data_IF_114250237009
#
_entry.id   IF_114250237009
#
_cell.length_a   1.000
_cell.length_b   1.000
_cell.length_c   1.000
_cell.angle_alpha   90.00
_cell.angle_beta   90.00
_cell.angle_gamma   90.00
#
_symmetry.space_group_name_H-M   'P 1'
#
loop_
_entity.id
_entity.type
_entity.pdbx_description
1 polymer ?
#
# COMPACT_ATOMS: atom_id res chain seq x y z
N UNK A 1 -13.32 7.32 -12.41
CA UNK A 1 -13.11 8.59 -11.91
C UNK A 1 -11.73 8.83 -11.30
N UNK A 2 -11.27 9.58 -11.72
CA UNK A 2 -9.97 10.35 -10.96
C UNK A 2 -9.69 11.30 -10.18
N UNK A 3 -9.44 11.13 -8.74
CA UNK A 3 -8.92 12.67 -8.37
C UNK A 3 -8.38 12.80 -7.26
N UNK A 4 -7.60 14.02 -7.08
CA UNK A 4 -6.64 13.88 -5.95
C UNK A 4 -7.26 14.46 -4.81
N UNK A 5 -7.08 13.32 -3.28
CA UNK A 5 -7.41 13.81 -2.14
C UNK A 5 -6.63 14.61 -1.50
N UNK A 6 -6.85 16.20 -1.13
CA UNK A 6 -5.93 17.34 -0.78
C UNK A 6 -6.44 17.18 0.42
N UNK A 7 -7.45 16.74 0.75
CA UNK A 7 -8.23 16.15 2.57
C UNK A 7 -7.28 15.79 2.80
N UNK A 8 -7.06 14.95 2.11
CA UNK A 8 -5.73 13.86 3.39
C UNK A 8 -4.58 15.08 3.83
N UNK A 9 -4.58 16.21 3.47
CA UNK A 9 -3.11 16.77 3.93
C UNK A 9 -4.61 17.71 4.77
N UNK A 10 -5.41 17.74 5.35
CA UNK A 10 -5.96 18.59 6.35
C UNK A 10 -5.61 18.46 7.88
N UNK A 11 -5.21 19.76 8.21
CA UNK A 11 -4.65 19.76 9.06
C UNK A 11 -3.07 19.38 9.59
N UNK A 12 -2.43 18.88 8.15
CA UNK A 12 -1.08 18.51 8.78
C UNK A 12 -0.73 18.89 7.40
N UNK A 13 0.26 19.72 6.76
CA UNK A 13 0.47 20.08 5.83
C UNK A 13 2.12 19.46 5.08
N UNK A 14 2.77 18.58 5.74
CA UNK A 14 3.60 17.97 5.79
C UNK A 14 3.34 16.41 5.24
N UNK A 15 2.04 16.00 5.56
CA UNK A 15 1.18 15.07 4.39
C UNK A 15 1.59 15.40 2.61
N UNK A 16 1.39 13.84 2.44
CA UNK A 16 1.17 14.43 0.65
C UNK A 16 -0.14 14.12 0.63
N UNK A 17 -0.87 14.44 -0.17
CA UNK A 17 -2.00 14.08 -0.62
C UNK A 17 -2.24 12.58 -1.67
N UNK A 18 -3.02 11.89 -1.59
CA UNK A 18 -3.57 11.05 -1.65
C UNK A 18 -4.01 11.03 -3.09
N UNK A 19 -4.17 9.61 -4.25
CA UNK A 19 -4.50 10.00 -5.42
C UNK A 19 -5.86 8.73 -5.73
N UNK A 20 -7.21 9.07 -5.82
CA UNK A 20 -8.53 7.89 -5.77
C UNK A 20 -8.82 7.66 -7.32
N UNK A 21 -8.73 6.55 -7.39
CA UNK A 21 -9.34 5.93 -8.96
C UNK A 21 -10.65 5.43 -8.08
N UNK A 22 -11.74 5.62 -8.95
CA UNK A 22 -12.87 4.49 -8.60
C UNK A 22 -13.07 4.22 -10.24
N UNK A 23 -12.92 3.05 -10.08
CA UNK A 23 -13.65 1.97 -11.56
C UNK A 23 -14.85 1.08 -11.24
N UNK A 24 -15.60 1.56 -12.00
CA UNK A 24 -17.12 0.77 -12.02
C UNK A 24 -17.00 -0.65 -12.73
N UNK A 25 -17.36 -1.88 -12.11
CA UNK A 25 -17.06 -3.19 -13.17
C UNK A 25 -18.17 -3.82 -12.78
N UNK A 26 -19.07 -3.56 -13.88
CA UNK A 26 -20.83 -4.25 -14.01
C UNK A 26 -21.62 -4.08 -12.97
N UNK A 27 -21.46 -2.35 -12.45
CA UNK A 27 -22.62 -1.76 -11.74
C UNK A 27 -21.87 -1.23 -10.18
N UNK A 28 -20.21 -2.25 -9.71
CA UNK A 28 -20.44 -1.92 -8.29
C UNK A 28 -19.07 -1.53 -8.48
N UNK A 29 -19.17 -0.52 -7.45
CA UNK A 29 -17.51 0.73 -7.73
C UNK A 29 -16.46 0.25 -6.58
N UNK A 30 -15.10 -0.01 -7.32
CA UNK A 30 -13.73 -0.03 -6.07
C UNK A 30 -13.43 1.62 -6.42
N UNK A 31 -13.37 1.63 -5.47
CA UNK A 31 -12.56 3.02 -4.76
C UNK A 31 -10.82 2.42 -4.67
N UNK A 32 -10.16 3.17 -5.11
CA UNK A 32 -8.56 2.53 -5.62
C UNK A 32 -8.29 3.78 -5.01
N UNK A 33 -7.20 4.27 -3.54
CA UNK A 33 -6.71 4.72 -2.89
C UNK A 33 -5.17 4.63 -3.31
N UNK A 34 -4.45 5.15 -3.93
CA UNK A 34 -3.19 5.31 -4.28
C UNK A 34 -2.13 6.53 -2.95
N UNK A 35 -1.47 5.63 -2.74
CA UNK A 35 -0.42 6.70 -1.64
C UNK A 35 1.33 6.47 -1.77
N UNK A 36 1.58 7.86 -1.51
CA UNK A 36 3.28 7.71 -1.48
C UNK A 36 3.49 8.54 -0.04
N UNK A 37 4.03 7.66 1.13
CA UNK A 37 3.97 8.67 2.43
C UNK A 37 5.36 8.93 2.58
N UNK A 38 5.48 8.95 3.77
CA UNK A 38 7.26 9.89 3.98
C UNK A 38 7.89 8.57 4.17
N UNK A 39 9.09 9.33 3.20
CA UNK A 39 10.59 8.60 3.43
C UNK A 39 10.83 9.03 4.30
N UNK A 40 11.68 8.32 5.72
CA UNK A 40 12.41 8.95 6.43
C UNK A 40 12.00 7.79 7.54
N UNK A 41 13.59 7.58 8.34
CA UNK A 41 13.94 6.50 9.43
C UNK A 41 13.81 7.43 11.09
N UNK A 42 13.54 8.76 10.39
CA UNK A 42 13.76 9.59 11.37
C UNK A 42 12.43 9.77 12.14
N UNK A 43 11.83 9.99 13.72
CA UNK A 43 10.63 9.78 14.33
C UNK A 43 9.21 10.32 13.54
N UNK A 44 10.09 11.69 13.34
CA UNK A 44 8.65 12.76 11.90
C UNK A 44 8.58 11.74 10.81
N UNK A 45 9.26 10.98 10.35
CA UNK A 45 8.69 9.90 9.41
C UNK A 45 7.90 9.26 9.46
N UNK A 46 7.94 7.95 10.57
CA UNK A 46 7.35 7.30 11.08
C UNK A 46 5.61 8.29 11.37
N UNK A 47 5.73 8.74 12.07
CA UNK A 47 4.97 9.61 12.89
C UNK A 47 3.94 10.38 11.09
N UNK A 48 4.39 10.70 10.13
CA UNK A 48 3.59 11.39 9.02
C UNK A 48 3.16 10.10 8.27
N UNK A 49 3.60 8.68 8.44
CA UNK A 49 3.38 7.89 8.03
C UNK A 49 1.99 7.12 8.22
N UNK A 50 2.33 7.40 9.52
CA UNK A 50 0.98 6.99 10.99
C UNK A 50 -0.20 7.32 10.69
N UNK A 51 0.12 8.91 10.33
CA UNK A 51 -0.77 9.77 10.10
C UNK A 51 -1.67 9.26 8.47
N UNK A 52 -1.16 9.49 7.71
CA UNK A 52 -1.44 8.96 6.24
C UNK A 52 -2.15 7.49 6.41
N UNK A 53 -1.70 6.57 6.92
CA UNK A 53 -2.28 4.96 7.69
C UNK A 53 -3.82 5.55 8.13
N UNK A 54 -3.81 5.79 9.06
CA UNK A 54 -5.04 6.65 9.95
C UNK A 54 -5.98 7.12 8.83
N UNK A 55 -5.65 8.07 8.47
CA UNK A 55 -6.13 8.78 7.29
C UNK A 55 -7.28 7.77 6.32
N UNK A 56 -6.35 6.83 5.48
CA UNK A 56 -6.80 5.71 5.07
C UNK A 56 -7.47 4.61 4.99
N UNK A 57 -7.24 4.54 6.52
CA UNK A 57 -8.61 3.42 7.23
C UNK A 57 -9.84 4.43 7.68
N UNK A 58 -9.44 5.78 8.07
CA UNK A 58 -10.77 6.39 7.98
C UNK A 58 -11.95 7.03 7.17
N UNK A 59 -11.29 7.08 5.68
CA UNK A 59 -11.78 6.97 4.94
C UNK A 59 -12.46 5.64 4.44
N UNK A 60 -11.65 4.26 4.78
CA UNK A 60 -12.67 3.28 4.68
C UNK A 60 -13.99 3.50 5.21
N UNK A 61 -14.15 3.88 6.79
CA UNK A 61 -15.37 4.38 7.30
C UNK A 61 -16.71 5.08 7.00
N UNK A 62 -15.98 5.74 6.32
CA UNK A 62 -16.63 6.87 5.10
C UNK A 62 -17.60 6.27 3.79
N UNK A 63 -16.57 5.48 3.07
CA UNK A 63 -17.31 4.85 2.29
C UNK A 63 -17.92 4.09 2.66
N UNK A 64 -18.28 3.10 3.40
CA UNK A 64 -19.01 2.01 3.86
C UNK A 64 -20.23 2.61 4.55
N UNK A 65 -20.36 3.87 4.84
CA UNK A 65 -21.22 4.63 5.43
C UNK A 65 -22.02 5.64 4.03
N UNK A 66 -21.51 5.69 2.72
CA UNK A 66 -21.62 6.26 1.65
C UNK A 66 -22.78 4.68 1.20
N UNK A 67 -21.47 3.89 1.14
CA UNK A 67 -22.34 2.29 0.67
C UNK A 67 -23.78 2.30 1.17
N UNK A 68 -23.41 2.04 2.33
CA UNK A 68 -24.79 1.74 3.46
C UNK A 68 -26.53 2.53 3.28
N UNK A 69 -25.66 3.98 2.79
CA UNK A 69 -27.09 4.65 2.39
C UNK A 69 -27.45 4.73 1.12
N UNK A 70 -26.81 3.90 0.36
CA UNK A 70 -27.19 3.75 -1.42
C UNK A 70 -27.79 2.03 -1.04
N UNK A 71 -27.66 1.50 0.40
CA UNK A 71 -28.59 0.05 0.03
C UNK A 71 -27.72 -0.81 -0.10
N UNK A 72 -26.54 -0.63 0.09
CA UNK A 72 -25.26 -1.32 -0.94
C UNK A 72 -24.58 -2.28 0.44
N UNK A 73 -24.04 -3.21 -0.28
CA UNK A 73 -22.77 -3.65 1.12
C UNK A 73 -21.30 -3.06 1.26
N UNK A 74 -20.68 -3.60 2.18
CA UNK A 74 -19.16 -2.39 2.51
C UNK A 74 -18.81 -2.35 1.39
N UNK A 75 -18.19 -1.22 1.35
CA UNK A 75 -17.47 -0.79 -0.32
C UNK A 75 -16.29 -1.89 -0.38
N UNK A 76 -16.14 -1.89 -1.38
CA UNK A 76 -14.88 -2.37 -2.27
C UNK A 76 -13.69 -1.70 -2.47
N UNK A 77 -13.28 -1.47 -1.31
CA UNK A 77 -12.17 -0.17 -1.04
C UNK A 77 -10.51 -0.68 -1.31
N UNK A 78 -9.96 -0.20 -1.72
CA UNK A 78 -8.33 -0.99 -1.78
C UNK A 78 -7.54 0.27 -1.88
N UNK A 79 -6.04 0.37 -0.65
CA UNK A 79 -5.45 1.60 -0.82
C UNK A 79 -4.03 0.46 -0.74
N UNK A 80 -3.33 1.62 -1.76
CA UNK A 80 -1.59 1.16 -2.09
C UNK A 80 -1.00 1.87 -2.51
N UNK A 81 0.03 1.45 -2.48
CA UNK A 81 0.99 2.16 -2.99
C UNK A 81 2.63 2.34 -2.61
N UNK A 82 3.44 2.95 -3.08
CA UNK A 82 4.74 3.04 -1.74
C UNK A 82 4.79 3.94 -0.33
N UNK A 83 4.12 3.08 0.39
CA UNK A 83 3.50 2.86 1.93
C UNK A 83 5.11 3.14 3.02
N UNK A 84 5.93 3.31 2.54
CA UNK A 84 7.63 3.57 3.09
C UNK A 84 7.66 2.92 4.39
N UNK A 85 7.61 1.89 4.69
CA UNK A 85 7.73 1.16 5.74
C UNK A 85 8.83 0.35 6.06
N UNK A 86 9.54 1.46 6.55
CA UNK A 86 10.93 1.36 7.29
C UNK A 86 11.55 1.53 8.21
N UNK A 87 10.70 1.38 9.53
CA UNK A 87 10.42 1.45 10.61
C UNK A 87 10.99 2.89 11.36
N UNK A 88 11.79 3.15 12.09
CA UNK A 88 12.73 3.92 13.04
C UNK A 88 13.55 3.73 13.26
N UNK A 89 15.02 4.26 12.69
CA UNK A 89 16.32 4.44 13.54
C UNK A 89 16.18 5.71 13.79
N UNK A 90 16.49 6.70 15.38
CA UNK A 90 17.34 7.27 15.85
C UNK A 90 18.28 7.59 16.59
N UNK A 91 19.08 8.29 16.99
CA UNK A 91 19.95 7.75 17.70
C UNK A 91 19.73 7.91 19.48
N UNK A 92 18.80 9.01 19.59
CA UNK A 92 18.55 9.40 20.73
C UNK A 92 17.20 9.13 21.13
N UNK A 93 16.88 7.51 20.58
CA UNK A 93 15.47 6.92 20.48
C UNK A 93 15.63 5.39 20.63
N UNK A 94 14.46 4.71 21.34
CA UNK A 94 14.77 3.27 20.87
C UNK A 94 14.64 3.19 19.49
N UNK A 95 14.85 1.84 18.61
CA UNK A 95 14.97 1.64 17.18
C UNK A 95 13.31 0.99 17.29
N UNK A 96 12.24 0.93 16.37
CA UNK A 96 11.22 0.36 15.79
C UNK A 96 11.96 -0.24 14.58
N UNK A 97 11.67 -1.60 14.68
CA UNK A 97 12.17 -2.56 13.52
C UNK A 97 11.06 -2.35 12.70
N UNK A 98 11.25 -2.55 11.15
CA UNK A 98 10.07 -2.66 9.84
C UNK A 98 8.99 -3.51 10.29
N UNK A 99 9.21 -4.45 11.00
CA UNK A 99 8.28 -5.79 11.39
C UNK A 99 7.22 -5.25 12.50
N UNK A 100 7.88 -4.30 13.39
CA UNK A 100 7.01 -4.18 14.22
C UNK A 100 5.83 -2.81 13.54
N UNK A 101 6.91 -1.96 12.58
CA UNK A 101 5.18 -1.23 11.87
C UNK A 101 4.43 -1.85 10.94
N UNK A 102 4.85 -2.59 10.41
CA UNK A 102 4.22 -4.04 9.72
C UNK A 102 3.01 -4.20 10.23
N UNK A 103 3.68 -4.48 11.55
CA UNK A 103 2.33 -5.62 12.51
C UNK A 103 1.05 -4.18 12.95
N UNK A 104 1.50 -3.61 13.23
CA UNK A 104 0.75 -2.04 13.46
C UNK A 104 0.22 -1.77 12.90
N UNK A 105 -0.02 -1.61 11.14
CA UNK A 105 -0.65 -1.73 10.10
C UNK A 105 -1.38 -2.66 9.75
N UNK A 106 -1.09 -3.80 10.27
CA UNK A 106 -2.18 -5.06 10.23
C UNK A 106 -3.00 -5.20 11.07
N UNK A 107 -2.75 -4.64 12.26
CA UNK A 107 -3.25 -4.45 13.38
C UNK A 107 -4.96 -3.68 13.28
N UNK A 108 -4.19 -2.20 12.65
CA UNK A 108 -5.17 -1.50 12.19
C UNK A 108 -5.99 -1.52 10.87
N UNK A 109 -5.37 -2.39 10.18
CA UNK A 109 -6.60 -2.92 8.94
C UNK A 109 -6.99 -3.55 9.12
N UNK A 110 -6.82 -4.93 10.10
CA UNK A 110 -7.98 -5.79 10.76
C UNK A 110 -8.92 -5.26 11.79
N UNK A 111 -9.24 -3.84 12.47
CA UNK A 111 -10.04 -2.82 13.11
C UNK A 111 -10.99 -2.40 11.84
N UNK A 112 -10.11 -2.12 11.23
CA UNK A 112 -10.97 -1.41 9.57
C UNK A 112 -11.61 -2.70 9.04
N UNK A 113 -11.57 -3.58 8.79
CA UNK A 113 -11.91 -4.70 8.20
C UNK A 113 -11.27 -4.64 7.15
N UNK A 114 -10.55 -4.78 6.61
CA UNK A 114 -8.69 -4.93 6.38
C UNK A 114 -8.18 -5.74 6.30
N UNK A 115 -7.19 -6.06 4.66
CA UNK A 115 -6.45 -6.87 5.26
C UNK A 115 -5.15 -6.10 4.36
N UNK A 116 -3.56 -6.48 4.77
CA UNK A 116 -2.49 -6.41 3.76
C UNK A 116 -2.47 -7.94 3.21
N UNK A 117 -2.28 -7.33 2.16
CA UNK A 117 -1.95 -8.67 1.16
C UNK A 117 -0.96 -9.39 0.98
N UNK A 118 -0.52 -10.87 0.97
CA UNK A 118 0.37 -11.40 0.84
C UNK A 118 1.17 -10.86 -0.75
N UNK A 119 2.36 -10.89 -0.92
CA UNK A 119 3.27 -10.78 -1.70
C UNK A 119 4.24 -12.04 -1.78
N UNK A 120 4.10 -12.74 -3.52
CA UNK A 120 4.80 -13.35 -4.16
C UNK A 120 6.15 -13.35 -3.77
N UNK A 121 6.68 -11.84 -3.45
CA UNK A 121 7.88 -11.75 -2.49
C UNK A 121 7.68 -10.61 -2.04
N UNK A 122 8.53 -10.64 -0.97
CA UNK A 122 8.66 -9.49 0.37
C UNK A 122 9.35 -7.89 -0.40
N UNK A 123 10.17 -8.02 -0.98
CA UNK A 123 10.99 -6.83 -1.78
C UNK A 123 10.59 -6.45 -2.48
N UNK A 124 10.84 -5.34 -2.49
CA UNK A 124 9.49 -3.85 -3.56
C UNK A 124 10.29 -3.10 -4.09
N UNK A 125 11.86 -2.52 -3.46
CA UNK A 125 12.37 -1.48 -3.64
C UNK A 125 13.90 -2.46 -3.41
N UNK A 126 14.08 -1.30 -4.79
CA UNK A 126 16.35 -1.80 -4.60
C UNK A 126 16.36 -0.57 -5.76
N UNK A 127 17.44 0.17 -5.16
CA UNK A 127 18.28 1.72 -5.92
C UNK A 127 19.53 1.14 -7.07
N UNK A 128 19.79 -0.54 -6.96
CA UNK A 128 20.54 -1.19 -7.80
C UNK A 128 22.09 -1.13 -7.31
N UNK A 129 22.24 -0.68 -6.41
CA UNK A 129 23.70 0.01 -5.86
C UNK A 129 24.28 -1.14 -4.82
N UNK A 130 25.03 -2.13 -4.22
CA UNK A 130 25.34 -2.56 -3.31
C UNK A 130 25.48 -2.35 -1.57
N UNK A 131 25.28 -0.57 -1.64
CA UNK A 131 25.44 0.35 -0.48
C UNK A 131 23.75 -0.02 0.49
N UNK A 132 22.57 -0.24 -0.76
CA UNK A 132 21.36 -0.37 0.43
C UNK A 132 20.98 -1.99 0.22
N UNK A 133 20.61 -2.27 0.95
CA UNK A 133 19.79 -3.70 0.33
C UNK A 133 18.54 -3.83 0.41
N UNK A 134 17.63 -4.48 -0.74
CA UNK A 134 16.31 -4.72 -1.12
C UNK A 134 15.27 -4.38 -0.10
N UNK A 135 14.33 -3.57 0.13
CA UNK A 135 13.09 -3.04 1.14
C UNK A 135 11.55 -3.87 0.19
N UNK A 136 11.56 -3.35 2.17
CA UNK A 136 9.78 -3.87 1.61
C UNK A 136 8.95 -2.71 1.69
N UNK A 137 8.64 -2.21 0.64
CA UNK A 137 8.07 -0.33 0.82
C UNK A 137 6.60 -0.55 0.56
N UNK A 138 6.75 -1.54 -0.58
CA UNK A 138 5.04 -1.11 -1.49
C UNK A 138 4.46 -2.21 -1.36
N UNK A 139 2.81 -1.68 -0.76
CA UNK A 139 2.18 -2.65 -0.20
C UNK A 139 0.82 -2.12 -0.70
N UNK A 140 0.07 -3.45 -0.36
CA UNK A 140 -1.69 -3.10 -0.81
C UNK A 140 -2.58 -3.85 0.60
N UNK A 141 -3.36 -2.86 0.05
CA UNK A 141 -4.17 -3.40 1.71
C UNK A 141 -5.52 -3.18 1.13
N UNK A 142 -6.24 -4.31 1.85
CA UNK A 142 -7.61 -4.39 0.80
C UNK A 142 -8.78 -4.73 1.75
N UNK A 143 -10.07 -4.55 1.39
CA UNK A 143 -11.02 -4.61 2.31
C UNK A 143 -11.29 -6.22 2.17
N UNK A 144 -11.96 -6.94 3.55
CA UNK A 144 -11.34 -8.56 3.88
C UNK A 144 -12.51 -9.00 2.91
N UNK A 145 -13.49 -8.49 2.57
CA UNK A 145 -14.43 -9.49 1.88
C UNK A 145 -14.15 -9.67 0.48
N UNK A 146 -13.18 -8.99 -0.08
CA UNK A 146 -12.47 -9.06 -1.61
C UNK A 146 -12.04 -10.42 -1.74
N UNK A 147 -11.99 -10.67 -2.69
CA UNK A 147 -11.36 -12.17 -3.48
C UNK A 147 -10.43 -11.79 -4.10
N UNK A 148 -8.94 -12.44 -4.04
CA UNK A 148 -8.27 -12.19 -5.12
C UNK A 148 -7.98 -13.00 -6.02
N UNK A 149 -7.41 -13.71 -6.82
CA UNK A 149 -6.70 -14.60 -7.45
C UNK A 149 -5.13 -14.67 -7.16
N UNK A 150 -4.98 -15.77 -6.97
CA UNK A 150 -3.53 -16.47 -6.37
C UNK A 150 -2.82 -16.73 -6.87
N UNK A 151 -1.33 -16.13 -7.16
CA UNK A 151 -0.28 -16.34 -7.98
C UNK A 151 0.72 -17.08 -7.86
N UNK A 152 0.57 -18.06 -7.33
CA UNK A 152 1.90 -19.13 -6.78
C UNK A 152 1.68 -19.41 -5.58
N UNK A 153 0.78 -18.89 -4.92
CA UNK A 153 0.90 -18.81 -3.51
C UNK A 153 0.56 -17.50 -2.84
N UNK A 154 0.43 -16.19 -3.82
CA UNK A 154 -0.11 -15.00 -3.18
C UNK A 154 -0.62 -14.46 -3.74
N UNK A 155 -1.62 -13.24 -3.46
CA UNK A 155 -2.44 -12.52 -4.16
C UNK A 155 -2.23 -11.40 -4.70
N UNK A 156 -0.96 -10.80 -4.58
CA UNK A 156 0.05 -9.65 -5.15
C UNK A 156 1.61 -10.40 -5.63
N UNK A 157 1.17 -10.08 -7.04
CA UNK A 157 2.48 -10.89 -7.88
C UNK A 157 3.54 -9.40 -8.10
N UNK A 158 4.79 -9.57 -7.43
CA UNK A 158 5.23 -9.03 -7.60
C UNK A 158 6.40 -8.80 -8.85
N UNK A 159 6.16 -8.05 -9.61
CA UNK A 159 7.14 -8.00 -10.96
C UNK A 159 8.05 -7.30 -11.80
N UNK A 160 8.56 -7.23 -12.03
CA UNK A 160 9.71 -6.92 -12.72
C UNK A 160 11.54 -7.40 -12.56
N UNK A 161 11.88 -6.23 -11.73
CA UNK A 161 13.16 -6.49 -11.51
C UNK A 161 13.35 -7.41 -10.89
N UNK A 162 12.52 -7.77 -9.25
CA UNK A 162 12.79 -9.05 -8.64
C UNK A 162 12.63 -10.17 -9.17
N UNK A 163 12.47 -10.67 -10.23
CA UNK A 163 12.00 -11.74 -11.19
C UNK A 163 13.31 -12.30 -11.60
N UNK A 164 14.35 -11.47 -12.40
CA UNK A 164 15.18 -11.28 -12.65
C UNK A 164 16.42 -12.00 -12.22
N UNK A 165 17.27 -13.30 -12.79
CA UNK A 165 18.26 -13.56 -12.16
C UNK A 165 19.47 -13.29 -11.84
N UNK A 166 20.24 -12.27 -12.76
CA UNK A 166 21.21 -11.92 -12.10
C UNK A 166 21.14 -10.06 -11.95
N UNK A 167 22.07 -9.97 -11.15
CA UNK A 167 22.50 -8.57 -10.92
C UNK A 167 22.40 -7.40 -12.24
N UNK A 168 23.22 -7.85 -13.24
CA UNK A 168 23.07 -6.91 -14.00
C UNK A 168 21.53 -7.07 -14.74
N UNK A 169 20.99 -7.77 -14.88
CA UNK A 169 19.71 -7.66 -15.68
C UNK A 169 18.83 -7.13 -14.54
N UNK A 170 18.97 -7.12 -13.43
CA UNK A 170 18.08 -6.10 -12.21
C UNK A 170 18.55 -4.69 -12.28
N UNK A 171 19.67 -4.18 -12.27
CA UNK A 171 20.10 -2.84 -12.27
C UNK A 171 19.89 -2.91 -13.83
N UNK A 172 19.97 -2.93 -14.60
CA UNK A 172 19.77 -2.55 -16.12
C UNK A 172 17.92 -2.25 -16.10
N UNK A 173 17.47 -3.44 -15.77
CA UNK A 173 15.28 -3.34 -15.75
C UNK A 173 15.17 -1.87 -14.38
N UNK A 174 16.20 -1.55 -13.45
CA UNK A 174 15.97 -0.52 -12.81
C UNK A 174 15.82 1.01 -13.66
N UNK A 175 17.52 0.81 -13.72
CA UNK A 175 17.89 1.94 -14.79
C UNK A 175 16.81 2.55 -16.21
N UNK A 176 16.14 1.43 -16.68
CA UNK A 176 15.26 1.59 -17.61
C UNK A 176 13.79 1.88 -17.29
N UNK A 177 13.24 1.68 -16.12
CA UNK A 177 11.60 1.67 -15.77
C UNK A 177 12.13 2.35 -14.04
N UNK A 178 12.36 1.64 -13.44
CA UNK A 178 12.06 1.91 -12.06
C UNK A 178 12.42 0.91 -10.93
N UNK A 179 13.62 1.86 -9.75
CA UNK A 179 13.98 1.30 -8.46
C UNK A 179 12.94 0.24 -7.35
N UNK A 180 11.79 0.63 -7.81
CA UNK A 180 10.52 0.05 -7.15
C UNK A 180 9.65 -1.61 -8.49
N UNK A 181 9.36 -2.44 -7.83
CA UNK A 181 8.30 -3.32 -8.03
C UNK A 181 7.13 -3.25 -8.66
N UNK A 182 7.01 -3.42 -9.72
CA UNK A 182 5.54 -3.73 -10.13
C UNK A 182 4.39 -4.62 -9.54
N UNK A 183 3.41 -3.94 -8.28
CA UNK A 183 2.44 -4.94 -7.94
C UNK A 183 1.58 -5.04 -9.00
N UNK A 184 0.93 -6.32 -9.12
CA UNK A 184 0.03 -7.16 -9.74
C UNK A 184 -0.56 -7.77 -9.26
N UNK A 185 -1.78 -7.37 -9.35
CA UNK A 185 -3.36 -8.43 -8.13
C UNK A 185 -4.44 -8.03 -9.25
N UNK A 186 -5.46 -9.38 -9.40
CA UNK A 186 -6.26 -9.61 -9.68
C UNK A 186 -7.81 -9.59 -8.73
N UNK A 187 -8.33 -8.81 -8.46
CA UNK A 187 -10.03 -8.88 -7.98
C UNK A 187 -10.86 -9.88 -8.42
N UNK A 188 -11.33 -11.19 -7.57
CA UNK A 188 -12.08 -11.79 -8.48
C UNK A 188 -13.96 -11.73 -8.52
N UNK A 189 -14.47 -12.23 -9.37
CA UNK A 189 -15.76 -11.34 -9.32
C UNK A 189 -16.29 -12.42 -8.18
N UNK A 190 -17.20 -11.39 -6.73
CA UNK A 190 -18.03 -12.39 -5.97
C UNK A 190 -19.33 -13.14 -6.87
N UNK A 191 -18.83 -14.57 -6.14
CA UNK A 191 -19.69 -15.10 -7.09
C UNK A 191 -20.98 -15.39 -6.38
N UNK A 192 -22.49 -14.90 -6.97
CA UNK A 192 -23.32 -14.49 -6.73
C UNK A 192 -23.72 -15.94 -5.45
#
# INVERSE_FOLDING_TARGET
FFTQKVAFKSGNTYLRPGALLTVNVDGADYPILFLHTKSSTKPIGLGLRDDMFERAFAFRETLDKASAAAGEGPANYIFLGDLNTMGMSYPFQREIMVDFELRKLDDSAKKAKMIRLDKSQPVTWWNGTRRLDPSNLDHVIAASHLRFKNFGGAPVDVRGWPQLETESEQVKWIDTYSDHALLFFQVEKMGE
#
